data_IF_829116119838
#
_entry.id   IF_829116119838
#
_cell.length_a   1.000
_cell.length_b   1.000
_cell.length_c   1.000
_cell.angle_alpha   90.00
_cell.angle_beta   90.00
_cell.angle_gamma   90.00
#
_symmetry.space_group_name_H-M   'P 1'
#
loop_
_entity.id
_entity.type
_entity.pdbx_description
1 polymer ?
#
# COMPACT_ATOMS: atom_id res chain seq x y z
N UNK A 1 -4.75 -3.62 -15.92
CA UNK A 1 -3.38 -2.88 -14.93
C UNK A 1 -3.70 -3.47 -13.16
N UNK A 2 -3.07 -3.13 -12.83
CA UNK A 2 -3.35 -4.25 -11.43
C UNK A 2 -3.01 -3.14 -10.11
N UNK A 3 -3.41 -2.46 -8.95
CA UNK A 3 -2.87 -1.28 -8.01
C UNK A 3 -2.49 -2.66 -7.19
N UNK A 4 -2.15 -2.12 -6.48
CA UNK A 4 -1.31 -2.69 -4.74
C UNK A 4 -1.12 -1.72 -4.35
N UNK A 5 -2.28 -1.49 -3.26
CA UNK A 5 -2.20 -0.19 -2.37
C UNK A 5 -1.61 -0.85 -0.89
N UNK A 6 -0.61 -0.28 -0.50
CA UNK A 6 -0.19 -0.09 0.97
C UNK A 6 -0.49 0.99 1.95
N UNK A 7 -1.53 1.14 2.97
CA UNK A 7 -1.88 1.40 3.77
C UNK A 7 -1.57 1.62 5.12
N UNK A 8 -1.49 2.80 5.84
CA UNK A 8 -0.93 2.97 7.26
C UNK A 8 -2.23 2.51 7.82
N UNK A 9 -3.50 3.42 7.56
CA UNK A 9 -4.51 3.49 8.15
C UNK A 9 -5.70 2.54 7.93
N UNK A 10 -6.47 1.92 8.92
CA UNK A 10 -7.88 0.73 8.50
C UNK A 10 -8.75 1.61 7.90
N UNK A 11 -8.96 3.00 8.43
CA UNK A 11 -10.57 3.92 7.90
C UNK A 11 -9.89 4.21 6.77
N UNK A 12 -8.40 4.03 6.47
CA UNK A 12 -7.77 4.63 4.59
C UNK A 12 -8.31 3.70 3.95
N UNK A 13 -8.23 2.58 4.49
CA UNK A 13 -8.28 1.22 3.50
C UNK A 13 -9.94 0.63 3.24
N UNK A 14 -10.77 1.00 4.26
CA UNK A 14 -12.25 1.26 3.97
C UNK A 14 -12.71 1.91 2.56
N UNK A 15 -12.08 3.34 2.71
CA UNK A 15 -12.29 4.58 1.60
C UNK A 15 -12.05 4.12 0.66
N UNK A 16 -10.61 3.73 -0.02
CA UNK A 16 -9.62 3.07 -0.81
C UNK A 16 -10.58 2.04 -1.39
N UNK A 17 -11.31 1.06 -0.87
CA UNK A 17 -11.71 -0.08 -1.33
C UNK A 17 -13.28 0.53 -1.86
N UNK A 18 -13.92 1.08 -1.25
CA UNK A 18 -15.17 1.72 -1.95
C UNK A 18 -14.92 3.19 -3.04
N UNK A 19 -13.82 4.09 -3.42
CA UNK A 19 -12.85 4.14 -4.17
C UNK A 19 -13.15 3.45 -5.51
N UNK A 20 -12.14 2.60 -4.93
CA UNK A 20 -11.55 1.23 -6.13
C UNK A 20 -12.38 0.45 -6.90
N UNK A 21 -13.54 0.38 -6.12
CA UNK A 21 -15.00 -0.38 -6.58
C UNK A 21 -15.85 0.54 -7.72
N UNK A 22 -16.13 1.76 -7.34
CA UNK A 22 -16.50 2.33 -8.34
C UNK A 22 -15.68 2.84 -9.59
N UNK A 23 -14.65 3.10 -9.11
CA UNK A 23 -13.58 2.30 -10.71
C UNK A 23 -13.35 1.40 -11.51
N UNK A 24 -13.50 -0.11 -10.64
CA UNK A 24 -13.44 -1.17 -11.33
C UNK A 24 -15.20 -1.09 -12.61
N UNK A 25 -15.96 -0.93 -11.52
CA UNK A 25 -17.14 -0.32 -12.59
C UNK A 25 -17.72 0.45 -13.72
N UNK A 26 -16.36 1.40 -13.68
CA UNK A 26 -16.25 2.39 -14.56
C UNK A 26 -15.05 1.69 -15.67
N UNK A 27 -14.32 1.28 -15.19
CA UNK A 27 -13.13 0.07 -15.89
C UNK A 27 -12.67 -1.17 -15.47
N UNK A 28 -13.42 -1.93 -16.36
CA UNK A 28 -13.38 -3.40 -15.96
C UNK A 28 -11.97 -4.41 -15.73
N UNK A 29 -11.07 -3.53 -16.81
CA UNK A 29 -9.60 -3.80 -17.05
C UNK A 29 -8.79 -3.85 -15.93
N UNK A 30 -9.34 -2.94 -14.83
CA UNK A 30 -8.21 -2.48 -13.63
C UNK A 30 -8.53 -3.20 -12.88
N UNK A 31 -7.58 -4.10 -12.23
CA UNK A 31 -7.67 -4.68 -11.19
C UNK A 31 -7.24 -4.20 -9.47
N UNK A 32 -7.70 -4.58 -8.43
CA UNK A 32 -6.63 -3.78 -7.26
C UNK A 32 -6.76 -4.59 -5.87
N UNK A 33 -6.05 -4.55 -5.43
CA UNK A 33 -5.77 -5.50 -3.46
C UNK A 33 -5.28 -4.11 -3.03
N UNK A 34 -5.66 -4.18 -1.84
CA UNK A 34 -5.13 -3.32 -0.15
C UNK A 34 -4.76 -4.18 0.69
N UNK A 35 -3.68 -3.53 1.26
CA UNK A 35 -3.07 -4.04 2.36
C UNK A 35 -2.37 -2.75 3.23
N UNK A 36 -3.53 -3.05 4.44
CA UNK A 36 -3.08 -2.06 5.49
C UNK A 36 -2.20 -2.93 6.47
N UNK A 37 -1.49 -1.93 7.36
CA UNK A 37 -0.90 -2.12 8.35
C UNK A 37 -1.21 -1.69 9.17
N UNK A 38 -1.56 -1.92 10.91
CA UNK A 38 -1.65 -0.99 12.24
C UNK A 38 -0.29 -0.66 12.16
N UNK A 39 0.10 0.52 12.27
CA UNK A 39 1.15 1.46 13.23
C UNK A 39 2.09 1.12 12.07
N UNK A 40 2.40 1.69 11.29
CA UNK A 40 3.57 1.98 10.13
C UNK A 40 4.12 3.09 10.64
N UNK A 41 4.02 3.98 11.41
CA UNK A 41 4.53 5.70 11.80
C UNK A 41 4.77 6.30 10.26
N UNK A 42 3.90 7.77 10.53
CA UNK A 42 3.93 8.76 10.07
C UNK A 42 4.99 8.86 9.50
N UNK A 43 4.89 9.84 8.48
CA UNK A 43 6.48 10.13 7.85
C UNK A 43 7.20 11.37 8.57
N UNK A 44 7.66 11.17 9.69
CA UNK A 44 8.08 11.63 10.74
C UNK A 44 9.49 12.80 10.76
N UNK A 45 9.30 13.90 10.39
CA UNK A 45 10.48 14.71 10.05
C UNK A 45 11.48 14.77 10.98
N UNK A 46 11.59 14.24 12.13
CA UNK A 46 11.95 13.64 13.13
C UNK A 46 13.55 12.60 13.67
N UNK A 47 14.47 12.83 13.28
CA UNK A 47 15.78 12.18 12.74
C UNK A 47 16.35 11.56 14.74
N UNK A 48 15.21 10.73 14.77
CA UNK A 48 15.99 10.49 16.74
C UNK A 48 15.80 8.46 16.46
N UNK A 49 16.93 7.89 16.72
CA UNK A 49 17.40 6.86 16.04
C UNK A 49 16.54 5.31 16.60
N UNK A 50 15.68 5.92 18.15
CA UNK A 50 14.57 5.15 18.56
C UNK A 50 13.39 4.95 17.38
N UNK A 51 12.95 6.23 16.87
CA UNK A 51 11.57 5.73 15.88
C UNK A 51 11.92 5.52 15.17
N UNK A 52 13.07 5.66 14.30
CA UNK A 52 13.62 4.64 13.02
C UNK A 52 13.51 3.17 13.11
N UNK A 53 13.22 3.11 14.10
CA UNK A 53 12.95 1.52 14.28
C UNK A 53 11.81 0.94 14.00
N UNK A 54 10.37 1.89 13.99
CA UNK A 54 9.50 1.92 13.79
C UNK A 54 8.50 2.45 12.58
N UNK A 55 9.46 3.07 11.77
CA UNK A 55 8.82 3.37 10.81
C UNK A 55 8.69 1.77 9.73
N UNK A 56 7.79 0.77 9.89
CA UNK A 56 8.06 -0.27 9.50
C UNK A 56 7.89 -0.56 8.04
N UNK A 57 6.79 0.47 7.22
CA UNK A 57 6.68 0.34 5.79
C UNK A 57 7.61 0.49 4.93
N UNK A 58 8.84 1.13 4.85
CA UNK A 58 9.83 2.16 3.93
C UNK A 58 10.80 1.07 4.29
N UNK A 59 11.28 0.80 5.87
CA UNK A 59 12.04 -0.25 5.88
C UNK A 59 11.52 -1.92 5.28
N UNK A 60 10.61 -2.76 5.46
CA UNK A 60 9.77 -3.37 4.98
C UNK A 60 9.68 -3.31 3.51
N UNK A 61 9.37 -2.06 2.83
CA UNK A 61 8.76 -2.29 1.85
C UNK A 61 9.66 -3.32 0.62
N UNK A 62 11.37 -2.99 0.63
CA UNK A 62 11.89 -4.16 0.54
C UNK A 62 11.82 -5.35 0.08
N UNK A 63 11.50 -5.85 1.10
CA UNK A 63 10.56 -6.95 1.64
C UNK A 63 9.12 -7.34 1.10
N UNK A 64 8.42 -6.85 0.87
CA UNK A 64 6.85 -6.57 0.78
C UNK A 64 6.95 -6.92 -1.03
N UNK A 65 8.23 -5.86 -1.63
CA UNK A 65 8.55 -5.68 -2.82
C UNK A 65 8.86 -7.45 -3.64
N UNK A 66 9.90 -7.93 -2.76
CA UNK A 66 10.02 -9.02 -3.18
C UNK A 66 9.15 -10.14 -3.24
N UNK A 67 8.08 -10.12 -2.38
CA UNK A 67 6.91 -10.83 -2.30
C UNK A 67 6.06 -11.02 -2.96
N UNK A 68 5.82 -9.27 -3.60
CA UNK A 68 5.53 -8.52 -4.57
C UNK A 68 5.47 -9.48 -6.13
N UNK A 69 6.77 -9.52 -6.23
CA UNK A 69 7.18 -9.74 -7.51
C UNK A 69 6.94 -11.54 -7.82
N UNK A 70 6.89 -12.65 -6.57
CA UNK A 70 5.74 -13.67 -6.81
C UNK A 70 3.63 -13.21 -7.16
N UNK A 71 3.21 -12.66 -6.11
CA UNK A 71 2.17 -11.94 -6.15
C UNK A 71 1.77 -11.45 -7.19
N UNK A 72 2.42 -10.92 -7.84
CA UNK A 72 2.02 -10.12 -9.04
C UNK A 72 1.90 -10.55 -10.33
N UNK A 73 3.31 -11.30 -10.53
CA UNK A 73 3.62 -12.23 -11.87
C UNK A 73 2.67 -12.56 -12.51
N UNK A 74 1.02 -13.03 -12.58
CA UNK A 74 -0.13 -12.80 -13.00
C UNK A 74 -0.20 -11.59 -14.04
N UNK A 75 0.04 -10.61 -13.76
CA UNK A 75 -0.45 -8.99 -14.26
C UNK A 75 0.89 -8.60 -15.23
N UNK A 76 0.44 -8.16 -16.43
CA UNK A 76 1.31 -6.94 -17.35
C UNK A 76 1.71 -5.89 -17.34
N UNK A 77 1.17 -5.18 -15.75
CA UNK A 77 1.76 -3.97 -15.35
C UNK A 77 0.56 -3.97 -14.15
N UNK A 78 1.87 -3.61 -12.99
CA UNK A 78 1.01 -3.52 -11.74
C UNK A 78 1.89 -2.01 -10.79
N UNK A 79 0.93 -1.58 -10.56
CA UNK A 79 1.30 -0.01 -10.13
C UNK A 79 1.61 -0.10 -8.37
N UNK A 80 2.23 0.15 -7.58
CA UNK A 80 2.47 -0.50 -6.10
C UNK A 80 2.53 1.38 -5.69
N UNK A 81 0.81 1.85 -5.23
CA UNK A 81 0.48 2.77 -4.67
C UNK A 81 0.66 2.70 -2.91
N UNK A 82 1.98 3.76 -2.56
CA UNK A 82 2.12 3.59 -0.87
C UNK A 82 1.27 4.90 -0.36
N UNK A 83 0.48 4.85 0.57
CA UNK A 83 -0.59 5.79 1.50
C UNK A 83 -0.17 5.92 2.98
N UNK A 84 0.96 7.09 3.29
CA UNK A 84 0.48 7.48 4.51
C UNK A 84 -0.04 8.81 4.66
N UNK A 85 -1.10 8.39 5.87
CA UNK A 85 -1.82 9.50 5.59
C UNK A 85 -2.32 9.78 7.70
N UNK A 86 -1.81 10.57 7.83
CA UNK A 86 -1.39 10.93 9.25
C UNK A 86 -2.72 11.32 9.50
#
# INVERSE_FOLDING_TARGET
MHFMFLIEDISSEVFIRIFMDSVMARYPQVTYDCKSFRGIGGFTRRNTVKETRTGKLLNDLATYLRGFNKSLQGYPASIIVVLDME
#
